data_IF_312369287841
#
_entry.id   IF_312369287841
#
_cell.length_a   1.000
_cell.length_b   1.000
_cell.length_c   1.000
_cell.angle_alpha   90.00
_cell.angle_beta   90.00
_cell.angle_gamma   90.00
#
_symmetry.space_group_name_H-M   'P 1'
#
loop_
_entity.id
_entity.type
_entity.pdbx_description
1 polymer ?
#
# COMPACT_ATOMS: atom_id res chain seq x y z
N UNK A 1 17.69 -7.77 -7.28
CA UNK A 1 17.23 -6.82 -6.76
C UNK A 1 18.29 -5.60 -6.73
N UNK A 2 19.32 -5.85 -6.46
CA UNK A 2 20.75 -5.39 -6.71
C UNK A 2 21.08 -4.60 -8.31
N UNK A 3 20.61 -5.04 -9.55
CA UNK A 3 20.49 -4.79 -10.60
C UNK A 3 19.39 -3.95 -10.96
N UNK A 4 18.45 -3.30 -10.12
CA UNK A 4 17.09 -2.67 -10.99
C UNK A 4 18.23 -0.90 -10.59
N UNK A 5 17.55 0.00 -11.36
CA UNK A 5 17.92 1.35 -11.48
C UNK A 5 17.38 1.64 -10.08
N UNK A 6 17.96 2.67 -9.32
CA UNK A 6 17.81 3.63 -8.43
C UNK A 6 16.33 3.91 -8.37
N UNK A 7 15.65 4.27 -9.22
CA UNK A 7 14.30 4.69 -9.42
C UNK A 7 13.28 3.50 -8.95
N UNK A 8 14.14 2.13 -9.57
CA UNK A 8 12.73 1.17 -9.70
C UNK A 8 13.14 0.86 -7.85
N UNK A 9 14.21 0.89 -7.93
CA UNK A 9 14.48 0.60 -6.05
C UNK A 9 13.98 1.47 -4.90
N UNK A 10 13.56 3.04 -5.93
CA UNK A 10 12.68 3.90 -4.70
C UNK A 10 11.40 2.85 -4.68
N UNK A 11 11.01 2.93 -5.71
CA UNK A 11 9.44 2.26 -6.22
C UNK A 11 8.88 1.04 -5.21
N UNK A 12 9.82 0.24 -5.54
CA UNK A 12 10.04 -1.29 -4.28
C UNK A 12 9.99 -1.11 -3.06
N UNK A 13 10.52 0.24 -2.37
CA UNK A 13 10.48 0.86 -1.27
C UNK A 13 9.17 0.92 -0.51
N UNK A 14 8.48 2.18 -1.98
CA UNK A 14 7.16 2.22 -1.89
C UNK A 14 6.40 1.15 -1.39
N UNK A 15 6.06 -0.17 -2.36
CA UNK A 15 5.27 -1.33 -1.89
C UNK A 15 6.03 -1.98 -0.34
N UNK A 16 6.99 -1.76 -0.18
CA UNK A 16 7.13 -1.97 1.35
C UNK A 16 7.19 -0.81 2.38
N UNK A 17 6.53 0.30 2.15
CA UNK A 17 5.97 1.47 2.75
C UNK A 17 4.49 0.56 2.89
N UNK A 18 3.70 0.42 1.92
CA UNK A 18 2.36 0.09 1.65
C UNK A 18 2.18 -1.58 2.98
N UNK A 19 3.08 -2.18 2.43
CA UNK A 19 2.68 -3.57 3.63
C UNK A 19 3.12 -3.30 5.25
N UNK A 20 3.90 -2.15 5.18
CA UNK A 20 4.13 -1.75 6.82
C UNK A 20 2.80 -1.25 7.36
N UNK A 21 2.47 -0.19 6.38
CA UNK A 21 1.06 0.66 7.00
C UNK A 21 -0.08 -0.59 7.03
N UNK A 22 -0.19 -1.56 5.68
CA UNK A 22 -1.39 -3.14 5.70
C UNK A 22 -1.32 -3.48 6.81
N UNK A 23 -0.08 -3.86 7.40
CA UNK A 23 -0.32 -4.77 8.63
C UNK A 23 -0.48 -3.97 9.68
N UNK A 24 0.09 -2.56 9.82
CA UNK A 24 -0.46 -1.92 10.96
C UNK A 24 -2.12 -2.04 11.26
N UNK A 25 -2.64 -1.34 10.06
CA UNK A 25 -3.72 -1.65 10.33
C UNK A 25 -4.52 -2.83 10.42
N UNK A 26 -3.98 -3.81 9.97
CA UNK A 26 -4.77 -5.15 9.92
C UNK A 26 -4.57 -5.32 11.77
N UNK A 27 -3.05 -5.50 12.22
CA UNK A 27 -3.32 -5.24 13.68
C UNK A 27 -3.80 -5.10 14.61
N UNK A 28 -4.12 -3.96 14.07
CA UNK A 28 -5.03 -2.82 15.21
C UNK A 28 -6.18 -3.58 15.21
N UNK A 29 -6.95 -3.77 13.89
CA UNK A 29 -8.34 -4.24 13.58
C UNK A 29 -8.51 -5.68 14.57
N UNK A 30 -7.41 -6.20 14.51
CA UNK A 30 -7.21 -7.59 15.61
C UNK A 30 -7.23 -8.02 16.75
N UNK A 31 -7.01 -6.49 17.34
CA UNK A 31 -6.89 -6.54 18.55
C UNK A 31 -8.50 -5.86 18.65
N UNK A 32 -9.19 -6.11 17.69
CA UNK A 32 -10.54 -5.55 18.40
C UNK A 32 -10.92 -3.94 18.56
N UNK A 33 -10.54 -3.13 17.74
CA UNK A 33 -10.87 -1.31 17.36
C UNK A 33 -11.82 -1.81 17.02
N UNK A 34 -13.08 -0.98 17.81
CA UNK A 34 -14.16 -0.73 16.42
C UNK A 34 -14.18 0.70 16.10
N UNK A 35 -14.18 0.15 14.98
CA UNK A 35 -14.16 1.01 13.66
C UNK A 35 -15.37 1.98 12.85
N UNK A 36 -17.02 1.26 13.33
CA UNK A 36 -17.87 1.61 12.69
C UNK A 36 -18.55 2.96 12.57
N UNK A 37 -19.27 2.75 12.11
CA UNK A 37 -19.60 4.47 11.97
C UNK A 37 -20.48 5.44 13.34
N UNK A 38 -20.46 4.75 14.20
CA UNK A 38 -20.83 5.40 15.55
C UNK A 38 -19.54 5.26 16.04
N UNK A 39 -18.83 4.54 16.28
CA UNK A 39 -16.92 4.40 16.77
C UNK A 39 -16.34 5.65 16.12
N UNK A 40 -16.60 5.22 14.94
CA UNK A 40 -15.79 6.60 13.91
C UNK A 40 -16.25 8.25 14.26
N UNK A 41 -17.06 8.21 14.21
CA UNK A 41 -18.23 9.36 14.42
C UNK A 41 -17.41 10.10 15.98
N UNK A 42 -17.72 8.75 17.13
CA UNK A 42 -17.13 9.49 18.25
C UNK A 42 -15.67 9.95 18.49
N UNK A 43 -14.42 9.16 17.56
CA UNK A 43 -13.40 8.85 18.15
C UNK A 43 -12.58 10.20 17.18
N UNK A 44 -13.58 10.43 16.46
CA UNK A 44 -13.33 11.42 15.42
C UNK A 44 -13.65 12.64 16.27
N UNK A 45 -14.59 13.10 17.09
CA UNK A 45 -14.41 14.08 17.77
C UNK A 45 -13.99 14.14 18.81
N UNK A 46 -13.42 12.79 19.76
CA UNK A 46 -12.29 12.90 20.21
C UNK A 46 -11.18 13.57 19.86
N UNK A 47 -10.83 12.76 18.46
CA UNK A 47 -9.00 13.21 18.21
C UNK A 47 -8.77 14.94 18.14
N UNK A 48 -10.37 15.05 17.71
CA UNK A 48 -10.55 16.53 17.60
C UNK A 48 -10.32 17.13 18.71
N UNK A 49 -10.32 16.72 19.99
CA UNK A 49 -9.92 17.46 21.23
C UNK A 49 -8.70 16.63 21.93
N UNK A 50 -7.74 15.95 21.49
CA UNK A 50 -7.21 15.25 21.77
C UNK A 50 -6.98 13.42 22.64
N UNK A 51 -8.07 13.25 22.79
CA UNK A 51 -8.59 12.36 23.46
C UNK A 51 -8.80 11.15 23.32
N UNK A 52 -8.82 10.98 21.35
CA UNK A 52 -8.98 10.08 20.66
C UNK A 52 -7.70 8.16 21.64
N UNK A 53 -8.35 7.38 21.52
CA UNK A 53 -7.46 6.11 21.76
C UNK A 53 -6.47 6.11 20.52
N UNK A 54 -5.00 5.92 21.10
CA UNK A 54 -3.97 5.75 20.84
C UNK A 54 -4.41 4.66 19.04
N UNK A 55 -4.76 3.56 19.50
CA UNK A 55 -5.01 2.82 18.44
C UNK A 55 -6.22 3.24 17.11
N UNK A 56 -6.75 3.96 17.81
CA UNK A 56 -7.58 4.87 16.24
C UNK A 56 -7.10 5.83 15.38
N UNK A 57 -6.00 6.35 16.47
CA UNK A 57 -5.09 7.43 15.48
C UNK A 57 -4.26 6.62 14.74
N UNK A 58 -3.24 5.50 14.97
CA UNK A 58 -2.41 4.22 14.54
C UNK A 58 -3.11 4.24 13.37
N UNK A 59 -4.75 3.90 13.56
CA UNK A 59 -4.96 2.72 12.17
C UNK A 59 -5.55 4.14 11.18
N UNK A 60 -5.92 5.46 11.99
CA UNK A 60 -6.56 6.65 10.92
C UNK A 60 -4.98 6.80 9.98
N UNK A 61 -4.28 6.65 10.90
CA UNK A 61 -2.95 7.32 9.83
C UNK A 61 -2.10 6.29 9.20
N UNK A 62 -2.09 4.99 9.42
CA UNK A 62 -1.91 4.02 8.46
C UNK A 62 -2.92 3.90 7.45
N UNK A 63 -4.41 4.02 7.44
CA UNK A 63 -5.20 4.31 6.43
C UNK A 63 -4.77 5.49 5.20
N UNK A 64 -4.33 6.78 6.00
CA UNK A 64 -4.43 7.99 4.70
C UNK A 64 -2.65 7.65 4.84
N UNK A 65 -1.85 7.14 5.19
CA UNK A 65 -0.64 6.80 4.28
C UNK A 65 -0.91 5.81 3.02
N UNK A 66 -1.20 4.68 3.39
CA UNK A 66 -1.93 3.96 2.37
C UNK A 66 -2.08 4.83 1.22
N UNK A 67 -3.39 5.49 1.06
CA UNK A 67 -3.49 6.22 0.21
C UNK A 67 -2.78 6.89 -0.65
N UNK A 68 -1.87 7.87 0.20
CA UNK A 68 -0.44 8.73 -0.17
C UNK A 68 0.50 7.84 -1.09
N UNK A 69 0.69 6.55 -0.34
CA UNK A 69 1.52 5.86 -1.09
C UNK A 69 1.21 4.83 -2.48
N UNK A 70 0.15 4.87 -2.55
CA UNK A 70 -0.63 4.37 -4.02
C UNK A 70 -0.47 5.50 -4.81
N UNK A 71 -0.74 6.81 -4.46
CA UNK A 71 -0.78 8.11 -5.48
C UNK A 71 0.35 7.85 -6.14
N UNK A 72 1.22 7.86 -5.07
CA UNK A 72 2.72 7.74 -5.70
C UNK A 72 3.59 6.32 -6.34
N UNK A 73 3.15 5.55 -5.83
CA UNK A 73 3.44 4.09 -6.85
C UNK A 73 2.44 4.57 -8.26
N UNK A 74 1.40 4.70 -8.41
CA UNK A 74 0.85 5.12 -9.54
C UNK A 74 1.34 6.39 -10.45
N UNK A 75 2.14 7.44 -9.93
CA UNK A 75 2.68 8.69 -10.58
C UNK A 75 3.77 8.18 -10.83
N UNK A 76 4.61 7.14 -10.27
CA UNK A 76 5.91 6.74 -10.44
C UNK A 76 5.86 5.27 -11.57
N UNK A 77 4.47 4.90 -11.88
CA UNK A 77 4.39 3.81 -12.73
C UNK A 77 4.61 2.79 -12.26
N UNK A 78 4.59 2.50 -10.86
CA UNK A 78 4.95 1.27 -10.79
C UNK A 78 3.33 0.61 -10.61
N UNK A 79 2.47 0.49 -10.26
CA UNK A 79 0.99 0.06 -10.16
C UNK A 79 0.38 0.87 -11.86
N UNK A 80 0.05 -0.05 -12.33
CA UNK A 80 -1.31 0.45 -13.25
C UNK A 80 -2.26 1.17 -13.41
N UNK A 81 -3.06 1.64 -13.79
CA UNK A 81 -4.18 2.46 -13.13
C UNK A 81 -5.42 1.54 -12.98
N UNK A 82 -4.78 0.49 -13.53
CA UNK A 82 -6.22 -0.56 -12.94
C UNK A 82 -5.57 -1.50 -11.79
N UNK A 83 -4.66 -1.37 -11.44
CA UNK A 83 -4.26 -2.45 -10.31
C UNK A 83 -4.43 -1.20 -9.22
N UNK A 84 -3.69 0.07 -9.24
CA UNK A 84 -4.22 1.18 -8.14
C UNK A 84 -5.70 1.24 -7.83
N UNK A 85 -6.66 1.06 -9.19
CA UNK A 85 -8.20 1.01 -8.94
C UNK A 85 -8.58 0.23 -7.89
N UNK A 86 -8.21 -0.83 -7.98
CA UNK A 86 -8.23 -2.23 -7.35
C UNK A 86 -8.03 -2.06 -5.76
N UNK A 87 -6.49 -1.66 -5.57
CA UNK A 87 -5.77 -1.18 -4.47
C UNK A 87 -6.63 -0.15 -3.48
N UNK A 88 -7.21 1.09 -4.25
CA UNK A 88 -7.59 1.71 -3.80
C UNK A 88 -9.39 1.38 -3.18
N UNK A 89 -9.92 0.50 -3.92
CA UNK A 89 -11.46 -0.16 -3.90
C UNK A 89 -11.16 -1.13 -2.42
N UNK A 90 -9.87 -1.58 -2.11
CA UNK A 90 -9.64 -2.61 -0.84
C UNK A 90 -9.07 -1.43 0.51
N UNK A 91 -8.70 -0.11 0.45
CA UNK A 91 -8.14 0.53 1.45
C UNK A 91 -10.01 0.55 2.52
N UNK A 92 -9.57 0.31 3.82
CA UNK A 92 -11.13 0.28 4.43
C UNK A 92 -11.12 2.21 4.65
N UNK A 93 -12.54 2.21 4.73
CA UNK A 93 -13.49 3.32 5.06
C UNK A 93 -13.48 3.82 6.35
N UNK A 94 -13.07 4.83 6.93
CA UNK A 94 -12.99 4.78 8.19
C UNK A 94 -14.80 4.92 8.51
N UNK A 95 -15.76 4.86 7.68
CA UNK A 95 -17.13 4.31 8.13
C UNK A 95 -17.02 2.89 8.15
N UNK A 96 -16.17 2.06 7.45
CA UNK A 96 -16.91 0.31 7.05
C UNK A 96 -16.63 -0.04 8.80
N UNK A 97 -17.63 -0.76 8.88
CA UNK A 97 -17.70 -1.78 10.56
C UNK A 97 -16.09 -2.50 10.25
N UNK A 98 -15.88 -3.29 11.92
CA UNK A 98 -15.12 -3.73 11.81
C UNK A 98 -14.71 -5.00 11.10
N UNK A 99 -15.57 -5.67 10.76
CA UNK A 99 -15.84 -6.74 9.43
C UNK A 99 -15.69 -6.62 7.99
N UNK A 100 -15.87 -5.42 7.50
CA UNK A 100 -15.87 -4.98 6.38
C UNK A 100 -14.21 -4.44 6.24
N UNK A 101 -13.49 -4.16 7.25
CA UNK A 101 -12.42 -2.96 7.39
C UNK A 101 -11.01 -4.42 7.43
N UNK A 102 -11.64 -5.47 8.43
CA UNK A 102 -10.94 -6.60 8.12
C UNK A 102 -10.71 -7.25 6.96
N UNK A 103 -12.04 -7.40 6.47
CA UNK A 103 -11.87 -8.11 4.73
C UNK A 103 -11.24 -7.51 3.99
N UNK A 104 -11.12 -5.89 3.71
CA UNK A 104 -10.78 -5.09 2.65
C UNK A 104 -9.01 -4.92 2.67
N UNK A 105 -8.60 -4.93 4.12
CA UNK A 105 -7.44 -5.19 4.24
C UNK A 105 -6.90 -6.26 3.77
N UNK A 106 -7.02 -7.26 4.03
CA UNK A 106 -7.03 -8.85 3.54
C UNK A 106 -7.14 -8.82 2.40
N UNK A 107 -7.88 -8.71 1.18
CA UNK A 107 -7.76 -8.26 0.07
C UNK A 107 -6.64 -7.19 -0.24
N UNK A 108 -6.64 -6.02 0.42
CA UNK A 108 -5.47 -5.09 0.11
C UNK A 108 -4.44 -5.67 0.02
N UNK A 109 -4.06 -6.39 0.87
CA UNK A 109 -2.54 -7.34 0.93
C UNK A 109 -2.16 -8.40 -0.01
N UNK A 110 -3.49 -9.13 -0.34
CA UNK A 110 -3.22 -10.10 -1.31
C UNK A 110 -2.90 -9.34 -2.83
N UNK A 111 -3.96 -8.34 -2.85
CA UNK A 111 -3.43 -7.32 -4.54
C UNK A 111 -2.11 -6.39 -4.36
N UNK A 112 -1.68 -5.61 -3.50
CA UNK A 112 -0.79 -5.20 -3.77
C UNK A 112 1.03 -5.95 -3.26
N UNK A 113 0.82 -7.49 -2.75
CA UNK A 113 1.69 -8.26 -3.15
C UNK A 113 2.11 -8.74 -4.61
N UNK A 114 0.43 -9.00 -5.31
CA UNK A 114 0.84 -9.28 -6.74
C UNK A 114 1.18 -7.84 -7.56
N UNK A 115 0.88 -6.81 -7.29
CA UNK A 115 1.63 -5.69 -8.10
C UNK A 115 2.88 -5.31 -7.93
N UNK A 116 3.42 -6.03 -6.82
CA UNK A 116 4.94 -5.70 -6.38
C UNK A 116 5.56 -6.80 -7.05
N UNK A 117 4.87 -8.16 -7.15
CA UNK A 117 5.58 -9.10 -7.99
C UNK A 117 5.46 -8.54 -9.61
N UNK A 118 4.48 -7.99 -10.11
CA UNK A 118 4.15 -7.64 -11.25
C UNK A 118 4.94 -6.67 -11.57
N UNK A 119 5.50 -5.34 -11.09
CA UNK A 119 6.08 -4.43 -11.10
C UNK A 119 8.04 -5.16 -11.12
N UNK A 120 8.19 -6.22 -10.21
CA UNK A 120 9.67 -6.38 -9.66
C UNK A 120 9.73 -7.42 -11.43
N UNK A 121 8.92 -7.97 -11.43
CA UNK A 121 8.93 -8.80 -13.12
C UNK A 121 9.09 -7.92 -13.79
N UNK A 122 8.79 -7.19 -14.36
CA UNK A 122 8.88 -6.11 -15.59
C UNK A 122 9.97 -5.33 -15.37
N UNK A 123 10.58 -5.02 -14.34
CA UNK A 123 11.51 -4.00 -14.07
C UNK A 123 12.96 -4.73 -14.24
N UNK A 124 13.07 -6.16 -13.62
CA UNK A 124 13.88 -7.15 -14.13
C UNK A 124 13.79 -7.54 -15.29
N UNK A 125 12.86 -7.66 -16.25
CA UNK A 125 12.42 -8.33 -17.55
C UNK A 125 13.66 -6.74 -18.24
N UNK A 126 13.08 -5.83 -18.30
CA UNK A 126 13.59 -4.40 -18.90
C UNK A 126 14.72 -4.96 -19.29
N UNK A 127 15.38 -4.81 -17.59
CA UNK A 127 16.74 -4.67 -17.26
C UNK A 127 17.97 -5.58 -17.92
N UNK A 128 17.50 -6.83 -17.80
CA UNK A 128 17.69 -8.32 -18.82
C UNK A 128 17.73 -7.99 -20.16
N UNK A 129 16.88 -7.26 -20.56
CA UNK A 129 16.54 -7.22 -21.94
C UNK A 129 17.58 -5.99 -22.89
N UNK A 130 17.82 -4.72 -21.60
CA UNK A 130 19.21 -3.98 -22.27
C UNK A 130 20.25 -4.75 -22.54
N UNK A 131 20.62 -5.78 -21.06
CA UNK A 131 22.25 -6.14 -21.21
C UNK A 131 22.11 -6.99 -22.19
N UNK A 132 21.26 -7.65 -22.64
CA UNK A 132 21.54 -8.43 -24.27
C UNK A 132 21.75 -7.82 -24.94
N UNK A 133 20.88 -6.80 -25.20
CA UNK A 133 21.12 -5.86 -26.45
C UNK A 133 22.37 -5.12 -26.35
N UNK A 134 23.03 -4.49 -25.18
CA UNK A 134 24.26 -4.47 -25.45
C UNK A 134 25.24 -5.51 -25.71
N UNK A 135 25.19 -6.51 -25.20
CA UNK A 135 26.42 -7.62 -25.65
C UNK A 135 25.83 -8.26 -26.93
N UNK A 136 24.83 -8.31 -27.96
CA UNK A 136 24.66 -8.19 -28.92
C UNK A 136 25.25 -7.16 -29.54
N UNK A 137 25.02 -6.22 -29.53
CA UNK A 137 25.53 -4.99 -30.52
C UNK A 137 27.21 -4.82 -30.33
N UNK A 138 27.50 -5.69 -29.52
CA UNK A 138 29.32 -5.54 -29.04
C UNK A 138 29.59 -4.10 -28.30
N UNK A 139 28.81 -3.20 -28.29
CA UNK A 139 29.24 -1.82 -27.39
C UNK A 139 30.01 -2.35 -26.23
N UNK A 140 30.25 -3.14 -25.48
CA UNK A 140 30.53 -3.52 -24.17
C UNK A 140 32.39 -3.43 -24.60
#
# INVERSE_FOLDING_TARGET
LEKLAAGQREQIAGFDDLERNATQAADVLSRGLNVGPLASTAQGARAAIGVASPDYVDYRSAVSNINSIIFLLRSGAAVTPTEAKRLEGFVPLLRDDEKTAKRKITNFIDEYRRARENYVDRATQTTQEIQKSVETTGAV
#
